data_IF_258284620981
#
_entry.id   IF_258284620981
#
_cell.length_a   1.000
_cell.length_b   1.000
_cell.length_c   1.000
_cell.angle_alpha   90.00
_cell.angle_beta   90.00
_cell.angle_gamma   90.00
#
_symmetry.space_group_name_H-M   'P 1'
#
loop_
_entity.id
_entity.type
_entity.pdbx_description
1 polymer ?
#
# COMPACT_ATOMS: atom_id res chain seq x y z
N UNK A 1 22.35 -0.95 -42.55
CA UNK A 1 21.61 0.10 -41.71
C UNK A 1 21.41 -0.29 -40.24
N UNK A 2 22.10 -0.33 -39.34
CA UNK A 2 21.97 -0.88 -37.86
C UNK A 2 20.88 -0.04 -37.19
N UNK A 3 19.87 -0.61 -36.65
CA UNK A 3 19.20 0.07 -35.93
C UNK A 3 18.47 -0.94 -35.25
N UNK A 4 19.08 -1.72 -34.11
CA UNK A 4 19.12 -2.71 -32.81
C UNK A 4 19.43 -2.54 -31.41
N UNK A 5 20.30 -1.59 -31.53
CA UNK A 5 21.00 -1.54 -30.16
C UNK A 5 20.88 -0.47 -28.79
N UNK A 6 19.61 0.41 -28.91
CA UNK A 6 19.41 0.97 -27.53
C UNK A 6 18.01 1.01 -27.30
N UNK A 7 17.60 -0.27 -27.08
CA UNK A 7 15.87 -0.93 -26.65
C UNK A 7 16.23 -0.26 -24.71
N UNK A 8 15.21 0.24 -23.95
CA UNK A 8 15.50 1.02 -22.66
C UNK A 8 15.64 -0.69 -21.59
N UNK A 9 15.44 -1.60 -22.44
CA UNK A 9 15.27 -2.68 -21.23
C UNK A 9 16.78 -3.31 -21.43
N UNK A 10 17.93 -3.56 -22.12
CA UNK A 10 19.41 -3.36 -22.72
C UNK A 10 20.03 -2.41 -21.65
N UNK A 11 19.22 -1.13 -21.67
CA UNK A 11 19.92 0.10 -20.63
C UNK A 11 19.85 -0.41 -18.87
N UNK A 12 18.69 -0.71 -18.96
CA UNK A 12 18.31 -1.20 -17.68
C UNK A 12 19.12 -2.21 -16.76
N UNK A 13 19.37 -3.73 -17.86
CA UNK A 13 20.10 -4.91 -17.12
C UNK A 13 21.42 -4.02 -16.99
N UNK A 14 22.16 -3.48 -18.49
CA UNK A 14 23.85 -2.99 -18.15
C UNK A 14 23.13 -2.01 -16.76
N UNK A 15 22.33 -1.24 -16.11
CA UNK A 15 23.06 -0.34 -14.92
C UNK A 15 22.63 -1.16 -13.82
N UNK A 16 21.91 -1.98 -13.68
CA UNK A 16 21.18 -2.55 -12.64
C UNK A 16 22.80 -3.58 -12.45
N UNK A 17 22.96 -4.09 -13.51
CA UNK A 17 24.55 -5.17 -13.28
C UNK A 17 25.76 -4.07 -12.69
N UNK A 18 25.87 -2.55 -13.26
CA UNK A 18 26.80 -1.78 -12.10
C UNK A 18 26.59 -1.38 -11.23
N UNK A 19 25.52 -1.93 -10.24
CA UNK A 19 25.56 -1.56 -8.95
C UNK A 19 25.52 -2.75 -7.77
N UNK A 20 26.07 -2.23 -6.83
CA UNK A 20 26.34 -3.09 -5.54
C UNK A 20 24.93 -2.82 -4.98
N UNK A 21 24.13 -3.88 -4.99
CA UNK A 21 23.18 -4.30 -4.43
C UNK A 21 22.83 -4.31 -2.97
N UNK A 22 24.22 -4.65 -2.40
CA UNK A 22 24.37 -4.33 -0.97
C UNK A 22 24.43 -3.55 -0.57
N UNK A 23 24.97 -2.45 -1.25
CA UNK A 23 25.23 -0.71 -0.85
C UNK A 23 24.73 0.35 -1.20
N UNK A 24 24.03 1.00 -0.14
CA UNK A 24 22.62 1.91 -0.33
C UNK A 24 23.10 3.06 -0.50
N UNK A 25 24.29 3.40 -0.99
CA UNK A 25 24.82 4.72 -1.39
C UNK A 25 24.88 4.62 -2.82
N UNK A 26 25.27 3.25 -3.85
CA UNK A 26 25.59 2.29 -4.69
C UNK A 26 23.72 2.44 -5.62
N UNK A 27 23.09 2.43 -4.58
CA UNK A 27 21.19 2.61 -5.56
C UNK A 27 20.70 3.81 -5.63
N UNK A 28 21.63 4.86 -5.02
CA UNK A 28 20.70 6.14 -4.99
C UNK A 28 20.78 6.43 -6.32
N UNK A 29 22.05 6.69 -6.67
CA UNK A 29 22.01 7.51 -8.30
C UNK A 29 21.11 6.43 -9.34
N UNK A 30 21.21 4.70 -9.52
CA UNK A 30 19.99 3.94 -9.44
C UNK A 30 19.24 4.19 -9.53
N UNK A 31 18.11 4.42 -8.68
CA UNK A 31 17.35 4.98 -8.71
C UNK A 31 16.53 6.26 -9.45
N UNK A 32 17.64 7.35 -9.24
CA UNK A 32 17.05 8.32 -9.76
C UNK A 32 17.16 8.25 -11.20
N UNK A 33 18.59 7.59 -11.67
CA UNK A 33 18.35 7.54 -13.21
C UNK A 33 16.94 6.65 -13.93
N UNK A 34 16.64 5.45 -13.03
CA UNK A 34 15.45 4.73 -13.41
C UNK A 34 14.34 5.88 -13.34
N UNK A 35 14.08 6.43 -12.44
CA UNK A 35 12.72 7.11 -11.93
C UNK A 35 12.62 8.35 -12.96
N UNK A 36 13.86 8.91 -12.82
CA UNK A 36 13.43 10.19 -14.01
C UNK A 36 13.87 10.18 -15.26
N UNK A 37 14.84 9.56 -15.95
CA UNK A 37 14.96 9.64 -16.68
C UNK A 37 14.93 7.83 -18.03
N UNK A 38 14.64 7.14 -17.42
CA UNK A 38 14.42 5.78 -18.22
C UNK A 38 12.91 5.79 -18.21
N UNK A 39 12.13 5.67 -17.17
CA UNK A 39 10.81 5.38 -17.16
C UNK A 39 9.71 6.06 -18.06
N UNK A 40 10.23 7.45 -18.14
CA UNK A 40 9.79 8.64 -18.81
C UNK A 40 9.65 8.62 -20.03
N UNK A 41 10.74 8.02 -20.75
CA UNK A 41 11.20 7.83 -21.83
C UNK A 41 11.25 6.42 -22.53
N UNK A 42 10.88 5.38 -21.87
CA UNK A 42 10.77 3.83 -21.91
C UNK A 42 10.35 3.64 -23.20
N UNK A 43 10.98 2.94 -24.23
CA UNK A 43 10.86 2.38 -25.45
C UNK A 43 10.97 0.91 -25.72
N UNK A 44 10.27 0.20 -26.09
CA UNK A 44 10.50 -1.25 -26.51
C UNK A 44 10.06 -2.15 -25.47
N UNK A 45 10.33 -3.35 -25.32
CA UNK A 45 9.59 -4.11 -24.70
C UNK A 45 9.55 -3.94 -23.26
N UNK A 46 8.60 -4.66 -22.49
CA UNK A 46 8.28 -3.91 -21.17
C UNK A 46 8.96 -5.60 -20.38
N UNK A 47 10.25 -5.03 -19.40
CA UNK A 47 10.99 -5.64 -18.41
C UNK A 47 10.56 -6.82 -17.68
N UNK A 48 10.51 -7.89 -17.29
CA UNK A 48 10.59 -8.78 -16.13
C UNK A 48 11.32 -8.49 -14.83
N UNK A 49 10.27 -7.74 -13.92
CA UNK A 49 11.37 -7.16 -12.91
C UNK A 49 11.73 -8.33 -11.88
N UNK A 50 10.78 -9.14 -12.18
CA UNK A 50 10.64 -10.21 -11.05
C UNK A 50 12.61 -11.22 -11.70
N UNK A 51 12.55 -10.96 -12.26
CA UNK A 51 14.57 -11.96 -12.94
C UNK A 51 14.67 -11.22 -12.86
N UNK A 52 14.88 -9.88 -12.57
CA UNK A 52 15.97 -8.70 -12.27
C UNK A 52 16.10 -8.26 -11.04
N UNK A 53 15.22 -7.75 -10.46
CA UNK A 53 15.58 -7.83 -8.68
C UNK A 53 15.01 -8.58 -7.35
N UNK A 54 15.59 -8.98 -6.50
CA UNK A 54 14.98 -9.43 -5.53
C UNK A 54 13.70 -8.61 -4.88
N UNK A 55 12.69 -9.53 -4.11
CA UNK A 55 12.15 -8.89 -3.24
C UNK A 55 12.42 -8.19 -2.71
N UNK A 56 13.27 -7.83 -1.97
CA UNK A 56 13.91 -6.85 -0.91
C UNK A 56 14.65 -5.16 -1.70
N UNK A 57 14.90 -5.69 -2.71
CA UNK A 57 15.72 -4.78 -3.77
C UNK A 57 14.19 -3.68 -4.23
N UNK A 58 13.06 -5.01 -4.64
CA UNK A 58 12.16 -4.08 -5.34
C UNK A 58 11.22 -3.38 -3.63
N UNK A 59 11.14 -3.76 -2.73
CA UNK A 59 10.95 -3.02 -1.39
C UNK A 59 11.14 -1.80 -1.61
N UNK A 60 12.86 -1.61 -1.53
CA UNK A 60 13.14 -0.46 -1.72
C UNK A 60 13.11 0.10 -2.17
N UNK A 61 13.32 -0.03 -3.49
CA UNK A 61 12.80 0.85 -4.69
C UNK A 61 11.52 1.17 -4.86
N UNK A 62 10.51 0.62 -4.06
CA UNK A 62 8.92 1.30 -3.90
C UNK A 62 9.14 1.89 -3.18
N UNK A 63 10.36 1.72 -2.24
CA UNK A 63 9.77 2.76 -0.44
C UNK A 63 10.47 3.96 -0.91
N UNK A 64 11.83 3.75 -1.73
CA UNK A 64 12.53 5.27 -2.40
C UNK A 64 11.59 5.98 -3.49
N UNK A 65 11.05 5.04 -3.91
CA UNK A 65 10.37 6.20 -5.12
C UNK A 65 9.79 7.16 -4.36
N UNK A 66 8.65 6.59 -3.15
CA UNK A 66 7.71 7.33 -1.93
C UNK A 66 8.38 8.51 -1.86
N UNK A 67 9.56 8.30 -1.07
CA UNK A 67 9.93 9.42 -0.09
C UNK A 67 10.96 10.71 -0.86
N UNK A 68 10.86 9.97 -2.21
CA UNK A 68 11.63 11.51 -2.50
C UNK A 68 10.93 12.68 -2.97
N UNK A 69 9.73 13.19 -2.66
CA UNK A 69 8.59 13.52 -2.41
C UNK A 69 8.97 14.94 -1.89
N UNK A 70 9.46 15.14 -1.47
CA UNK A 70 10.39 16.11 -1.07
C UNK A 70 10.77 18.09 -1.59
N UNK A 71 10.81 17.46 -3.04
CA UNK A 71 11.35 18.66 -3.59
C UNK A 71 9.76 19.26 -3.92
N UNK A 72 9.82 20.89 -3.95
CA UNK A 72 8.55 21.42 -3.66
C UNK A 72 7.67 22.03 -5.57
N UNK A 73 8.91 21.02 -6.72
CA UNK A 73 8.52 21.60 -8.47
C UNK A 73 8.34 20.07 -8.85
N UNK A 74 7.90 18.48 -7.82
CA UNK A 74 8.08 17.21 -8.31
C UNK A 74 7.13 16.80 -8.25
N UNK A 75 5.76 17.46 -8.94
CA UNK A 75 5.24 16.68 -8.86
C UNK A 75 4.54 15.50 -9.40
N UNK A 76 4.52 14.52 -8.58
CA UNK A 76 4.26 13.29 -8.49
C UNK A 76 5.08 11.78 -9.45
N UNK A 77 6.58 11.88 -9.65
CA UNK A 77 7.29 10.72 -9.61
C UNK A 77 7.31 9.06 -9.47
N UNK A 78 6.87 9.52 -8.21
CA UNK A 78 6.92 7.49 -7.61
C UNK A 78 5.54 6.91 -8.13
N UNK A 79 4.41 7.22 -8.22
CA UNK A 79 3.50 6.82 -9.05
C UNK A 79 3.78 6.44 -10.01
N UNK A 80 4.13 7.16 -11.54
CA UNK A 80 4.50 6.63 -12.35
C UNK A 80 5.29 5.29 -12.27
N UNK A 81 6.73 5.09 -11.66
CA UNK A 81 7.15 3.97 -11.32
C UNK A 81 6.44 3.26 -10.91
N UNK A 82 5.39 2.88 -9.67
CA UNK A 82 4.99 1.49 -9.32
C UNK A 82 3.57 1.72 -10.42
N UNK A 83 3.07 2.28 -11.43
CA UNK A 83 1.94 2.25 -12.31
C UNK A 83 2.85 1.04 -13.55
N UNK A 84 4.13 1.71 -13.77
CA UNK A 84 5.20 1.04 -14.79
C UNK A 84 5.48 -0.11 -14.07
N UNK A 85 5.99 -0.47 -13.38
CA UNK A 85 6.00 -1.83 -12.60
C UNK A 85 4.93 -3.04 -12.13
N UNK A 86 3.70 -2.46 -11.86
CA UNK A 86 2.20 -2.71 -12.23
C UNK A 86 2.03 -3.40 -13.65
N UNK A 87 2.15 -2.40 -14.41
CA UNK A 87 1.48 -2.42 -15.66
C UNK A 87 2.75 -4.03 -16.52
N UNK A 88 4.10 -3.98 -16.05
CA UNK A 88 4.93 -5.06 -16.07
C UNK A 88 4.51 -6.61 -16.20
N UNK A 89 3.24 -6.11 -15.03
CA UNK A 89 2.62 -7.69 -14.29
C UNK A 89 3.65 -8.12 -13.13
N UNK A 90 4.27 -7.01 -12.19
CA UNK A 90 5.05 -7.53 -11.43
C UNK A 90 3.93 -7.59 -10.02
N UNK A 91 4.15 -8.47 -9.37
CA UNK A 91 3.29 -8.93 -8.57
C UNK A 91 4.74 -9.28 -7.23
N UNK A 92 3.93 -8.76 -5.91
CA UNK A 92 4.70 -9.72 -4.90
C UNK A 92 4.58 -10.98 -4.35
N UNK A 93 5.96 -11.89 -4.37
CA UNK A 93 5.75 -13.10 -4.19
C UNK A 93 5.76 -13.24 -2.70
N UNK A 94 4.50 -14.12 -1.93
CA UNK A 94 4.61 -13.91 -0.58
C UNK A 94 6.14 -14.62 -0.11
N UNK A 95 7.02 -13.97 1.05
CA UNK A 95 7.71 -15.36 1.50
C UNK A 95 6.65 -16.16 2.39
N UNK A 96 7.11 -17.14 3.07
CA UNK A 96 6.82 -18.29 3.23
C UNK A 96 7.97 -19.01 4.19
N UNK A 97 7.21 -19.88 5.36
CA UNK A 97 8.12 -20.61 5.94
C UNK A 97 8.58 -22.00 5.33
N UNK A 98 9.21 -22.39 6.26
CA UNK A 98 9.28 -24.16 6.21
C UNK A 98 8.18 -24.83 5.73
N UNK A 99 7.25 -24.86 6.23
CA UNK A 99 5.82 -25.13 6.22
C UNK A 99 5.14 -24.51 4.87
N UNK A 100 5.70 -23.89 4.00
CA UNK A 100 4.77 -23.05 3.48
C UNK A 100 3.62 -21.78 3.60
N UNK A 101 3.77 -21.34 4.98
CA UNK A 101 3.09 -20.68 5.22
C UNK A 101 3.37 -19.11 5.06
N UNK A 102 2.32 -18.08 5.16
CA UNK A 102 3.14 -16.61 4.81
C UNK A 102 3.58 -16.55 6.06
N UNK A 103 4.94 -15.51 5.46
CA UNK A 103 5.45 -14.97 6.94
C UNK A 103 4.80 -13.86 7.26
N UNK A 104 4.11 -13.43 8.22
CA UNK A 104 2.59 -12.22 8.45
C UNK A 104 4.28 -10.68 8.88
N UNK A 105 5.24 -11.22 9.23
CA UNK A 105 5.76 -9.83 9.52
C UNK A 105 6.57 -9.42 8.60
N UNK A 106 6.41 -8.68 7.96
CA UNK A 106 7.13 -7.54 6.58
C UNK A 106 6.73 -6.16 6.83
N UNK A 107 7.68 -5.12 6.65
CA UNK A 107 6.96 -3.72 6.56
C UNK A 107 7.41 -3.82 4.98
N UNK A 108 6.17 -3.38 4.42
CA UNK A 108 5.87 -3.11 2.98
C UNK A 108 6.01 -1.62 2.86
N UNK A 109 6.36 -1.45 1.54
CA UNK A 109 5.89 -0.03 0.79
C UNK A 109 4.83 0.12 1.17
N UNK A 110 3.64 -0.41 0.93
CA UNK A 110 2.13 -0.55 1.04
C UNK A 110 1.84 -0.35 2.69
N UNK A 111 2.65 -0.22 3.47
CA UNK A 111 2.51 0.64 5.04
C UNK A 111 2.53 2.04 5.41
N UNK A 112 4.02 1.98 4.20
CA UNK A 112 4.44 3.03 4.50
C UNK A 112 3.68 4.28 3.57
N UNK A 113 3.07 3.58 2.32
CA UNK A 113 2.46 4.78 1.75
C UNK A 113 1.01 4.76 1.79
N UNK A 114 0.27 3.99 2.65
CA UNK A 114 -0.61 4.51 3.60
C UNK A 114 -0.83 5.29 4.72
N UNK A 115 0.01 5.53 5.55
CA UNK A 115 0.34 6.20 6.54
C UNK A 115 0.79 8.10 6.01
N UNK A 116 1.14 7.77 4.22
CA UNK A 116 1.54 9.20 4.18
C UNK A 116 0.96 9.89 3.31
N UNK A 117 0.51 8.90 1.92
CA UNK A 117 -0.21 9.59 0.96
C UNK A 117 -1.29 8.11 0.23
N UNK A 118 -2.17 8.50 -0.36
CA UNK A 118 -3.16 7.33 -0.63
C UNK A 118 -2.37 6.54 -2.27
N UNK A 119 -1.95 5.46 -2.24
CA UNK A 119 -1.50 4.68 -3.47
C UNK A 119 -1.81 3.77 -3.49
N UNK A 120 -3.03 3.58 -4.02
CA UNK A 120 -3.99 2.55 -4.16
C UNK A 120 -3.47 1.48 -5.35
N UNK A 121 -2.28 1.48 -6.33
CA UNK A 121 -2.01 1.39 -6.98
C UNK A 121 -0.72 -0.32 -6.60
N UNK A 122 -0.16 0.46 -5.20
CA UNK A 122 0.48 -0.77 -4.59
C UNK A 122 -0.65 -1.94 -4.12
N UNK A 123 -1.86 -1.98 -4.29
CA UNK A 123 -2.52 -3.23 -3.97
C UNK A 123 -2.38 -3.99 -5.17
N UNK A 124 -2.17 -3.38 -6.11
CA UNK A 124 -2.32 -4.51 -7.29
C UNK A 124 -1.11 -4.77 -7.49
N UNK A 125 0.50 -4.81 -6.87
CA UNK A 125 1.27 -5.67 -6.82
C UNK A 125 1.67 -6.19 -5.44
N UNK A 126 0.95 -5.79 -4.22
CA UNK A 126 0.71 -6.23 -3.21
C UNK A 126 -0.98 -7.29 -2.88
N UNK A 127 -1.33 -7.85 -4.15
CA UNK A 127 -2.67 -8.31 -4.43
C UNK A 127 -2.61 -9.83 -3.80
N UNK A 128 -2.26 -10.51 -2.89
CA UNK A 128 -1.86 -11.30 -2.17
C UNK A 128 -2.39 -11.28 -0.84
N UNK A 129 -3.90 -11.24 -0.64
CA UNK A 129 -4.74 -10.65 0.47
C UNK A 129 -4.46 -12.08 1.67
N UNK A 130 -4.19 -13.00 1.54
CA UNK A 130 -4.00 -14.30 2.61
C UNK A 130 -2.77 -14.21 3.32
N UNK A 131 -1.78 -13.27 2.34
CA UNK A 131 -0.94 -12.97 3.81
C UNK A 131 -0.85 -11.83 4.67
N UNK A 132 -1.86 -11.04 3.79
CA UNK A 132 -2.07 -9.69 4.57
C UNK A 132 -1.08 -9.22 6.04
N UNK A 133 0.29 -8.88 5.49
CA UNK A 133 1.09 -8.63 6.41
C UNK A 133 1.17 -7.61 7.04
N UNK A 134 2.11 -7.57 8.05
CA UNK A 134 1.93 -6.92 9.55
C UNK A 134 3.17 -6.28 9.72
N UNK A 135 3.22 -5.12 9.75
CA UNK A 135 4.31 -3.79 9.87
C UNK A 135 4.88 -4.16 11.40
N UNK A 136 6.29 -3.51 11.15
CA UNK A 136 6.50 -3.36 12.43
C UNK A 136 5.71 -2.86 14.14
N UNK A 137 4.47 -2.02 13.23
CA UNK A 137 3.98 -1.34 14.64
C UNK A 137 2.16 -2.37 14.49
N UNK A 138 2.36 -3.38 14.02
CA UNK A 138 1.45 -4.45 14.16
C UNK A 138 0.50 -4.17 13.31
N UNK A 139 0.22 -3.37 12.26
CA UNK A 139 -0.50 -2.44 11.24
C UNK A 139 -0.38 -3.31 10.11
N UNK A 140 -1.77 -4.23 9.43
CA UNK A 140 -1.93 -4.45 8.49
C UNK A 140 -1.90 -4.18 7.18
N UNK A 141 -1.42 -5.30 6.04
CA UNK A 141 -2.69 -4.51 4.78
C UNK A 141 -3.84 -4.37 5.19
N UNK A 142 -4.36 -5.08 5.26
CA UNK A 142 -6.11 -4.21 5.78
C UNK A 142 -6.40 -3.07 6.16
N UNK A 143 -5.86 -3.09 7.33
CA UNK A 143 -5.55 -1.28 8.04
C UNK A 143 -5.27 -0.44 7.10
N UNK A 144 -4.15 -0.76 6.32
CA UNK A 144 -3.83 0.12 5.17
C UNK A 144 -4.27 0.30 4.46
N UNK A 145 -5.18 -0.85 3.84
CA UNK A 145 -6.81 -0.79 2.84
C UNK A 145 -7.47 0.31 3.55
N UNK A 146 -8.06 0.31 4.88
CA UNK A 146 -8.95 1.09 5.12
C UNK A 146 -8.67 2.54 5.11
N UNK A 147 -7.48 2.81 6.02
CA UNK A 147 -6.64 4.46 6.67
C UNK A 147 -6.80 5.05 4.60
N UNK A 148 -5.95 4.15 3.36
CA UNK A 148 -5.62 4.60 2.36
C UNK A 148 -7.67 4.74 1.68
N UNK A 149 -8.39 4.07 2.29
CA UNK A 149 -9.75 4.13 1.80
C UNK A 149 -9.67 3.30 0.35
N UNK A 150 -9.25 2.40 0.34
CA UNK A 150 -9.48 1.42 -1.29
C UNK A 150 -10.28 0.31 -0.74
N UNK A 151 -12.01 0.99 -0.61
CA UNK A 151 -13.53 0.05 -0.57
C UNK A 151 -12.60 -1.34 -1.39
N UNK A 152 -12.88 -1.45 -2.81
CA UNK A 152 -12.45 -2.63 -3.38
C UNK A 152 -11.70 -3.30 -2.55
N UNK A 153 -10.76 -3.09 -2.21
CA UNK A 153 -9.75 -3.90 -1.37
C UNK A 153 -10.01 -4.11 -0.53
N UNK A 154 -10.64 -3.48 0.59
CA UNK A 154 -11.22 -4.07 1.69
C UNK A 154 -12.44 -5.10 1.77
N UNK A 155 -13.19 -4.72 0.73
CA UNK A 155 -14.21 -5.71 0.18
C UNK A 155 -13.66 -6.90 0.00
N UNK A 156 -12.31 -6.88 -0.32
CA UNK A 156 -11.46 -8.03 -0.89
C UNK A 156 -11.05 -8.78 0.35
N UNK A 157 -10.70 -8.17 1.19
CA UNK A 157 -9.83 -9.01 2.85
C UNK A 157 -11.50 -9.26 3.23
N UNK A 158 -12.89 -8.52 3.52
CA UNK A 158 -14.01 -9.15 4.21
C UNK A 158 -14.70 -10.06 3.53
N UNK A 159 -14.24 -10.13 2.10
CA UNK A 159 -15.25 -11.08 1.90
C UNK A 159 -14.24 -12.83 1.59
N UNK A 160 -13.15 -12.52 2.40
CA UNK A 160 -12.07 -13.81 2.79
C UNK A 160 -11.89 -13.94 4.21
N UNK A 161 -12.98 -13.40 5.04
CA UNK A 161 -12.86 -13.73 6.03
C UNK A 161 -12.29 -13.19 7.40
N UNK A 162 -11.79 -11.56 6.74
CA UNK A 162 -11.01 -11.34 7.59
C UNK A 162 -12.13 -10.02 8.44
N UNK A 163 -11.53 -10.45 9.54
CA UNK A 163 -12.34 -10.20 11.08
C UNK A 163 -12.54 -8.25 10.91
N UNK A 164 -13.46 -7.64 10.21
CA UNK A 164 -13.94 -6.06 10.37
C UNK A 164 -12.99 -5.51 11.52
N UNK A 165 -13.26 -6.11 12.65
CA UNK A 165 -12.88 -5.47 14.09
C UNK A 165 -11.14 -5.65 14.56
N UNK A 166 -10.30 -6.49 13.76
CA UNK A 166 -9.11 -6.80 13.97
C UNK A 166 -8.35 -5.72 14.43
N UNK A 167 -7.35 -5.83 15.52
CA UNK A 167 -6.66 -5.04 16.03
C UNK A 167 -5.07 -4.91 15.92
N UNK A 168 -4.87 -4.06 15.31
CA UNK A 168 -3.02 -3.68 14.94
C UNK A 168 -2.53 -4.12 16.40
N UNK A 169 -1.57 -4.66 15.94
CA UNK A 169 -1.07 -5.12 17.54
C UNK A 169 -0.19 -3.73 18.52
N UNK A 170 0.49 -2.77 18.14
CA UNK A 170 1.14 -2.04 19.33
C UNK A 170 -0.17 -1.08 19.62
N UNK A 171 -1.02 -0.68 19.03
CA UNK A 171 -1.74 0.27 19.22
C UNK A 171 -3.35 0.22 19.22
N UNK A 172 -3.71 -1.27 19.47
CA UNK A 172 -4.88 -1.58 19.55
C UNK A 172 -6.28 -0.46 18.61
N UNK A 173 -6.19 -0.35 17.40
CA UNK A 173 -6.24 0.68 16.07
C UNK A 173 -7.59 -0.38 15.57
N UNK A 174 -8.91 -0.44 15.69
CA UNK A 174 -9.92 -0.77 15.28
C UNK A 174 -9.48 -0.16 13.43
N UNK A 175 -10.13 -0.97 12.65
CA UNK A 175 -9.95 -0.50 11.24
C UNK A 175 -10.97 0.74 10.76
N UNK A 176 -12.24 0.34 11.81
CA UNK A 176 -13.21 1.73 11.43
C UNK A 176 -12.46 2.92 11.94
N UNK A 177 -11.95 2.93 13.25
CA UNK A 177 -11.08 4.12 13.82
C UNK A 177 -10.30 4.64 12.67
N UNK A 178 -9.82 4.04 12.02
CA UNK A 178 -8.47 4.32 10.80
C UNK A 178 -9.44 5.09 9.79
N UNK A 179 -10.51 4.28 9.13
CA UNK A 179 -11.60 4.78 8.07
C UNK A 179 -12.24 6.35 8.46
N UNK A 180 -12.41 6.64 9.70
CA UNK A 180 -13.44 7.20 10.56
C UNK A 180 -12.01 8.40 10.15
N UNK A 181 -10.98 8.63 11.11
CA UNK A 181 -10.17 9.10 11.08
C UNK A 181 -9.66 9.95 9.73
N UNK A 182 -9.87 9.21 8.85
CA UNK A 182 -9.00 10.10 7.33
C UNK A 182 -10.35 10.02 6.40
N UNK A 183 -11.72 10.07 7.29
CA UNK A 183 -12.86 10.66 6.03
C UNK A 183 -13.25 9.89 5.24
N UNK A 184 -13.31 8.36 5.38
CA UNK A 184 -13.15 7.45 4.01
C UNK A 184 -14.42 6.81 4.47
N UNK A 185 -15.44 7.71 3.80
CA UNK A 185 -17.04 7.23 3.41
C UNK A 185 -17.75 6.22 3.20
N UNK A 186 -16.82 5.82 2.05
CA UNK A 186 -17.49 4.25 1.44
C UNK A 186 -16.23 3.04 2.11
N UNK A 187 -15.51 3.41 2.88
CA UNK A 187 -14.58 2.47 3.46
C UNK A 187 -15.35 1.74 5.35
N UNK A 188 -15.79 3.28 5.65
CA UNK A 188 -16.86 3.28 6.65
C UNK A 188 -18.01 2.54 6.88
N UNK A 189 -18.81 2.70 5.99
CA UNK A 189 -20.38 2.23 5.45
C UNK A 189 -20.24 0.48 5.13
N UNK A 190 -18.81 -0.03 4.44
CA UNK A 190 -18.60 -1.31 3.98
C UNK A 190 -18.08 -2.09 5.50
N UNK A 191 -17.36 -1.06 6.05
CA UNK A 191 -16.67 -1.88 7.60
C UNK A 191 -18.16 -2.25 8.17
N UNK A 192 -18.65 -1.42 8.58
CA UNK A 192 -19.98 -1.27 9.45
C UNK A 192 -21.03 -2.09 8.53
N UNK A 193 -21.45 -1.90 7.18
CA UNK A 193 -22.47 -3.40 6.58
C UNK A 193 -21.68 -4.45 7.08
N UNK A 194 -20.26 -5.11 7.33
CA UNK A 194 -19.42 -5.93 6.93
C UNK A 194 -19.93 -6.64 9.01
N UNK A 195 -20.64 -5.69 9.47
CA UNK A 195 -20.36 -6.04 11.24
C UNK A 195 -19.56 -5.78 12.15
N UNK A 196 -18.78 -4.29 11.44
CA UNK A 196 -18.10 -4.02 12.91
C UNK A 196 -18.41 -3.37 14.04
N UNK A 197 -18.05 -3.17 14.90
CA UNK A 197 -18.61 -2.62 15.92
C UNK A 197 -18.45 -1.20 16.04
N UNK A 198 -19.86 -0.63 15.61
CA UNK A 198 -19.41 1.10 15.76
C UNK A 198 -19.22 2.03 16.97
N UNK A 199 -19.25 1.17 18.26
CA UNK A 199 -18.94 1.55 19.33
C UNK A 199 -17.65 0.80 20.49
N UNK A 200 -17.18 0.40 19.39
CA UNK A 200 -15.87 -0.73 19.78
C UNK A 200 -14.92 0.41 19.97
N UNK A 201 -14.34 0.33 21.38
CA UNK A 201 -12.75 1.50 21.66
C UNK A 201 -11.76 1.00 21.42
N UNK A 202 -11.01 2.04 21.00
CA UNK A 202 -9.20 1.63 20.84
C UNK A 202 -8.69 1.10 21.91
N UNK A 203 -7.18 1.63 22.37
CA UNK A 203 -6.41 1.03 23.57
C UNK A 203 -7.01 2.19 24.51
N UNK A 204 -7.14 3.24 24.16
CA UNK A 204 -7.03 4.56 24.69
C UNK A 204 -8.54 5.02 25.19
N UNK A 205 -9.14 4.57 25.32
CA UNK A 205 -10.83 3.88 25.13
C UNK A 205 -11.55 4.72 24.22
N UNK A 206 -11.33 5.61 23.46
CA UNK A 206 -11.89 5.93 22.33
C UNK A 206 -12.80 5.44 21.23
N UNK A 207 -14.03 5.55 21.43
CA UNK A 207 -14.84 4.97 19.93
C UNK A 207 -14.54 5.75 18.55
N UNK A 208 -15.08 5.28 17.44
CA UNK A 208 -15.50 5.50 16.51
C UNK A 208 -15.95 7.10 16.08
N UNK A 209 -16.93 7.45 17.16
CA UNK A 209 -18.02 8.44 17.16
C UNK A 209 -17.01 9.95 17.93
N UNK A 210 -15.63 9.33 18.88
CA UNK A 210 -14.85 10.50 19.40
C UNK A 210 -14.23 10.89 18.14
N UNK A 211 -13.82 10.15 17.25
CA UNK A 211 -12.78 10.30 16.26
C UNK A 211 -13.62 11.41 15.20
N UNK A 212 -14.82 10.78 15.32
CA UNK A 212 -15.44 11.88 14.15
C UNK A 212 -15.53 13.56 14.90
N UNK A 213 -15.88 13.17 15.96
CA UNK A 213 -15.99 15.08 17.07
C UNK A 213 -14.30 16.18 16.57
N UNK A 214 -13.16 14.97 16.64
CA UNK A 214 -12.27 15.68 16.32
C UNK A 214 -12.00 15.64 14.32
N UNK A 215 -12.77 15.36 14.05
CA UNK A 215 -12.70 15.44 12.19
C UNK A 215 -13.61 16.76 11.60
N UNK A 216 -13.56 16.92 10.78
CA UNK A 216 -14.73 17.91 9.72
C UNK A 216 -14.88 17.12 8.83
N UNK A 217 -15.52 15.65 8.76
CA UNK A 217 -16.44 14.96 8.00
C UNK A 217 -17.85 14.80 8.20
N UNK A 218 -18.72 15.72 7.83
CA UNK A 218 -20.51 15.79 8.13
C UNK A 218 -21.02 14.77 7.61
N UNK A 219 -20.27 13.81 6.09
CA UNK A 219 -20.36 12.82 5.64
C UNK A 219 -21.12 11.96 6.44
N UNK A 220 -19.67 11.79 7.38
CA UNK A 220 -19.75 10.53 8.21
C UNK A 220 -20.99 10.84 9.27
N UNK A 221 -20.97 11.71 10.00
CA UNK A 221 -22.48 12.08 10.66
C UNK A 221 -23.30 11.16 10.91
N UNK A 222 -23.69 11.42 9.25
CA UNK A 222 -24.97 10.57 8.96
C UNK A 222 -25.14 9.49 8.28
N UNK A 223 -23.71 8.61 8.29
CA UNK A 223 -23.83 7.10 8.10
C UNK A 223 -24.06 6.93 9.62
N UNK A 224 -23.02 7.04 10.62
CA UNK A 224 -23.07 6.58 11.97
C UNK A 224 -24.91 6.63 12.39
N UNK A 225 -25.39 8.35 12.09
CA UNK A 225 -26.74 8.71 12.51
C UNK A 225 -27.91 7.57 11.88
N UNK A 226 -27.61 6.83 10.53
CA UNK A 226 -28.63 6.14 9.63
C UNK A 226 -28.37 5.15 9.99
N UNK A 227 -27.37 4.41 10.60
CA UNK A 227 -27.11 2.59 11.28
C UNK A 227 -27.81 2.94 12.49
N UNK A 228 -27.73 3.88 13.32
CA UNK A 228 -28.55 3.73 14.87
C UNK A 228 -29.78 4.08 14.53
N UNK A 229 -30.67 4.74 12.99
CA UNK A 229 -31.90 4.58 12.57
C UNK A 229 -32.51 2.81 12.74
N UNK A 230 -31.75 2.34 11.75
CA UNK A 230 -32.11 0.79 11.40
C UNK A 230 -31.73 -0.26 12.69
N UNK A 231 -31.06 0.54 13.44
CA UNK A 231 -30.80 -0.77 14.62
C UNK A 231 -31.87 -0.64 15.65
N UNK A 232 -32.90 -0.13 15.85
CA UNK A 232 -34.00 0.47 16.42
C UNK A 232 -35.02 -0.51 16.14
N UNK A 233 -35.71 -1.52 16.73
CA UNK A 233 -37.24 -1.76 16.15
C UNK A 233 -38.51 -0.74 17.17
#
# INVERSE_FOLDING_TARGET
>A
MAQDDDSSLKKLQTMREKVNWSNEKERYPFIHDLLYNMIKTWKGPLPNFRNMFRTRDMDWLFTESLNHMHNVDDYYLGCPFVVFVARCGYRDKPEVDEKGKPILRRTTPLHRAAKQKNYRELFKIYNWFNANYTDEDGFTHFHAACLAGCDDVVGQFLKLGQDPDCLAQKFAYPPLHLAVARGRDYVTQLLLDSGADQNRANADGFTPLHMLSFSEFPSLEKIFFKINVEVTP
#
